data_IF_338309096305
#
_entry.id   IF_338309096305
#
_cell.length_a   1.000
_cell.length_b   1.000
_cell.length_c   1.000
_cell.angle_alpha   90.00
_cell.angle_beta   90.00
_cell.angle_gamma   90.00
#
_symmetry.space_group_name_H-M   'P 1'
#
loop_
_entity.id
_entity.type
_entity.pdbx_description
1 polymer ?
#
# COMPACT_ATOMS: atom_id res chain seq x y z
N UNK A 1 -5.13 20.10 -0.31
CA UNK A 1 -4.38 19.84 -1.67
C UNK A 1 -4.26 20.92 -2.58
N UNK A 2 -3.05 20.89 -3.19
CA UNK A 2 -2.58 22.00 -4.09
C UNK A 2 -2.86 21.83 -5.42
N UNK A 3 -4.28 21.92 -6.03
CA UNK A 3 -4.73 21.52 -7.51
C UNK A 3 -4.15 22.18 -8.40
N UNK A 4 -2.66 23.38 -8.39
CA UNK A 4 -2.25 23.85 -8.95
C UNK A 4 -0.83 23.02 -9.39
N UNK A 5 -0.67 22.53 -8.25
CA UNK A 5 0.49 21.94 -8.13
C UNK A 5 0.45 20.42 -9.05
N UNK A 6 -0.58 19.84 -8.33
CA UNK A 6 -1.06 18.76 -9.13
C UNK A 6 -1.36 18.68 -10.74
N UNK A 7 -1.77 19.67 -10.73
CA UNK A 7 -2.13 19.98 -12.57
C UNK A 7 -0.70 20.14 -13.35
N UNK A 8 0.39 20.81 -12.31
CA UNK A 8 1.98 21.22 -13.29
C UNK A 8 2.22 19.71 -13.19
N UNK A 9 2.56 18.64 -12.16
CA UNK A 9 3.18 17.60 -12.30
C UNK A 9 2.42 16.75 -13.47
N UNK A 10 1.18 16.53 -13.22
CA UNK A 10 0.36 15.45 -14.07
C UNK A 10 0.78 15.71 -15.57
N UNK A 11 0.54 17.11 -16.17
CA UNK A 11 0.66 18.01 -17.28
C UNK A 11 2.60 17.51 -17.52
N UNK A 12 3.21 17.57 -16.69
CA UNK A 12 4.55 17.43 -17.17
C UNK A 12 4.72 15.65 -17.23
N UNK A 13 4.16 14.95 -16.91
CA UNK A 13 4.34 13.57 -16.39
C UNK A 13 3.30 12.96 -18.13
N UNK A 14 2.15 13.79 -18.52
CA UNK A 14 1.49 13.09 -19.80
C UNK A 14 2.66 13.82 -20.68
N UNK A 15 3.55 14.73 -20.62
CA UNK A 15 4.16 15.30 -22.33
C UNK A 15 5.24 13.96 -21.81
N UNK A 16 5.79 13.84 -20.41
CA UNK A 16 6.69 13.29 -21.30
C UNK A 16 6.48 11.72 -21.15
N UNK A 17 5.37 10.66 -21.30
CA UNK A 17 4.62 10.14 -21.76
C UNK A 17 4.54 10.27 -23.33
N UNK A 18 4.51 11.35 -23.69
CA UNK A 18 3.97 11.09 -25.65
C UNK A 18 5.79 11.28 -26.00
N UNK A 19 6.73 11.30 -25.77
CA UNK A 19 8.17 11.49 -25.92
C UNK A 19 9.01 10.32 -25.11
N UNK A 20 7.95 8.97 -24.81
CA UNK A 20 8.59 8.00 -24.18
C UNK A 20 9.23 8.42 -23.06
N UNK A 21 9.56 9.17 -22.42
CA UNK A 21 10.38 9.51 -21.22
C UNK A 21 9.39 8.38 -19.49
N UNK A 22 10.04 8.02 -19.11
CA UNK A 22 9.66 7.41 -17.98
C UNK A 22 9.62 7.94 -16.64
N UNK A 23 8.41 8.15 -15.66
CA UNK A 23 8.55 8.55 -14.75
C UNK A 23 7.71 8.25 -13.89
N UNK A 24 8.05 8.58 -12.75
CA UNK A 24 6.94 8.05 -11.42
C UNK A 24 5.84 9.22 -11.16
N UNK A 25 4.82 8.80 -10.68
CA UNK A 25 3.73 9.55 -10.38
C UNK A 25 3.16 9.54 -9.06
N UNK A 26 3.46 8.60 -8.31
CA UNK A 26 3.24 8.04 -6.82
C UNK A 26 4.26 7.47 -5.88
N UNK A 27 4.54 8.08 -4.68
CA UNK A 27 5.72 7.87 -3.61
C UNK A 27 4.71 6.46 -3.11
N UNK A 28 5.92 5.41 -3.00
CA UNK A 28 5.66 4.27 -1.74
C UNK A 28 6.59 4.47 -1.37
N UNK A 29 6.88 4.78 0.25
CA UNK A 29 7.71 4.77 0.82
C UNK A 29 7.56 3.97 2.37
N UNK A 30 8.33 2.68 2.51
CA UNK A 30 9.05 2.05 3.63
C UNK A 30 9.79 3.44 4.27
N UNK A 31 9.50 4.08 5.33
CA UNK A 31 9.84 4.57 6.54
C UNK A 31 10.79 4.35 7.37
N UNK A 32 10.69 3.04 8.36
CA UNK A 32 11.24 2.33 8.53
C UNK A 32 11.30 0.94 8.17
N UNK A 33 12.62 0.28 8.64
CA UNK A 33 12.57 -1.43 8.91
C UNK A 33 11.87 -2.24 9.97
N UNK A 34 11.94 -1.36 10.81
CA UNK A 34 11.23 -1.85 12.09
C UNK A 34 9.59 -2.39 11.91
N UNK A 35 9.08 -3.75 12.42
CA UNK A 35 7.68 -3.88 12.45
C UNK A 35 7.67 -4.15 13.67
N UNK A 36 6.41 -3.92 14.62
CA UNK A 36 5.82 -4.65 16.01
C UNK A 36 5.41 -5.89 15.50
N UNK A 37 5.07 -6.55 14.42
CA UNK A 37 4.67 -7.55 14.02
C UNK A 37 5.42 -8.44 13.39
N UNK A 38 5.41 -9.94 13.09
CA UNK A 38 6.17 -11.04 12.44
C UNK A 38 5.10 -11.37 11.60
N UNK A 39 4.13 -11.10 10.72
CA UNK A 39 3.80 -11.87 9.71
C UNK A 39 4.46 -13.09 8.87
N UNK A 40 4.11 -14.09 8.81
CA UNK A 40 5.26 -15.03 8.07
C UNK A 40 5.02 -14.85 6.58
N UNK A 41 4.54 -14.07 5.65
CA UNK A 41 4.52 -13.66 4.34
C UNK A 41 5.51 -12.32 3.77
N UNK A 42 5.60 -11.52 5.45
CA UNK A 42 6.25 -10.10 5.27
C UNK A 42 7.83 -10.79 4.81
N UNK A 43 8.23 -9.81 3.89
CA UNK A 43 9.61 -9.75 3.71
C UNK A 43 10.35 -9.07 4.28
N UNK A 44 9.81 -8.28 5.37
CA UNK A 44 10.13 -7.21 6.39
C UNK A 44 10.10 -8.03 7.90
N UNK A 45 9.49 -9.20 7.80
CA UNK A 45 9.13 -9.87 9.24
C UNK A 45 10.26 -10.42 10.37
N UNK A 46 10.85 -10.20 10.79
CA UNK A 46 11.52 -10.49 11.93
C UNK A 46 10.95 -11.10 13.22
N UNK A 47 10.74 -12.24 13.26
CA UNK A 47 10.94 -12.24 14.80
C UNK A 47 11.41 -12.02 16.12
N UNK A 48 13.18 -11.58 15.81
CA UNK A 48 14.11 -10.49 16.48
C UNK A 48 13.60 -9.49 16.62
N UNK A 49 12.52 -8.51 17.44
CA UNK A 49 12.26 -7.73 17.58
C UNK A 49 13.42 -6.67 18.26
N UNK A 50 14.30 -7.26 19.16
CA UNK A 50 15.51 -6.13 19.24
C UNK A 50 16.71 -6.68 18.36
N UNK A 51 16.77 -7.37 17.32
CA UNK A 51 17.74 -7.26 16.04
C UNK A 51 17.45 -6.26 14.99
N UNK A 52 15.73 -6.59 14.79
CA UNK A 52 15.17 -5.70 14.04
C UNK A 52 14.99 -4.10 14.13
N UNK A 53 14.62 -3.81 15.16
CA UNK A 53 15.12 -2.18 15.96
C UNK A 53 16.50 -1.96 15.62
N UNK A 54 17.57 -2.81 16.07
CA UNK A 54 18.74 -2.29 15.95
C UNK A 54 19.39 -1.76 14.84
N UNK A 55 18.87 -3.00 13.61
CA UNK A 55 18.87 -2.65 12.28
C UNK A 55 18.50 -1.68 11.07
N UNK A 56 17.23 -1.04 12.20
CA UNK A 56 16.51 0.05 11.66
C UNK A 56 17.36 1.17 12.30
N UNK A 57 17.82 1.25 13.47
CA UNK A 57 19.18 2.52 13.81
C UNK A 57 20.27 2.33 12.75
N UNK A 58 20.60 1.71 12.29
CA UNK A 58 21.88 1.45 11.52
C UNK A 58 21.81 1.67 10.20
N UNK A 59 20.56 1.32 9.77
CA UNK A 59 20.42 1.55 8.34
C UNK A 59 18.79 2.28 7.71
N UNK A 60 18.32 2.57 8.67
CA UNK A 60 16.81 3.51 8.17
C UNK A 60 17.38 4.77 8.12
N UNK A 61 17.35 5.82 6.91
CA UNK A 61 17.47 7.28 6.86
C UNK A 61 16.79 7.65 8.43
N UNK A 62 17.96 8.82 8.86
CA UNK A 62 17.53 9.87 9.80
C UNK A 62 16.25 10.74 9.16
N UNK A 63 15.72 11.76 9.88
CA UNK A 63 14.78 12.84 9.97
C UNK A 63 15.35 13.81 8.52
N UNK A 64 16.43 14.03 8.96
CA UNK A 64 16.97 15.34 7.82
C UNK A 64 17.25 14.81 6.61
N UNK A 65 17.40 13.68 6.39
CA UNK A 65 17.64 12.59 5.17
C UNK A 65 16.72 12.27 4.31
N UNK A 66 15.42 11.55 5.48
CA UNK A 66 14.42 11.80 4.64
C UNK A 66 13.66 12.84 4.00
N UNK A 67 13.58 13.85 4.99
CA UNK A 67 13.24 15.51 4.79
C UNK A 67 13.75 15.83 3.03
N UNK A 68 15.23 15.59 3.26
CA UNK A 68 15.36 15.52 1.59
C UNK A 68 15.14 14.56 0.85
N UNK A 69 15.15 13.72 0.79
CA UNK A 69 14.04 12.71 -0.17
C UNK A 69 13.13 13.01 -0.45
N UNK A 70 12.48 13.52 0.28
CA UNK A 70 10.79 14.13 0.48
C UNK A 70 10.86 15.21 -0.59
N UNK A 71 11.86 15.84 -0.66
CA UNK A 71 12.16 17.11 -1.60
C UNK A 71 12.02 16.53 -3.25
N UNK A 72 12.73 15.14 -3.25
CA UNK A 72 12.22 14.80 -4.87
C UNK A 72 11.57 14.02 -4.99
N UNK A 73 10.48 13.90 -3.83
CA UNK A 73 8.93 12.92 -4.33
C UNK A 73 8.31 14.32 -4.12
N UNK A 74 8.40 14.96 -3.60
CA UNK A 74 7.35 16.01 -3.55
C UNK A 74 7.64 16.93 -4.92
N UNK A 75 8.86 17.23 -6.25
CA UNK A 75 8.51 17.26 -7.40
C UNK A 75 8.72 16.70 -8.25
N UNK A 76 8.31 15.32 -7.75
CA UNK A 76 8.14 13.91 -8.69
C UNK A 76 6.69 13.75 -8.64
N UNK A 77 6.26 13.29 -7.92
CA UNK A 77 5.02 12.64 -7.24
C UNK A 77 3.78 13.55 -6.84
N UNK A 78 2.61 12.88 -7.29
CA UNK A 78 1.27 13.79 -6.81
C UNK A 78 0.74 13.42 -5.46
N UNK A 79 0.88 11.72 -4.67
CA UNK A 79 0.85 10.82 -3.80
C UNK A 79 1.79 10.46 -2.86
N UNK A 80 1.71 10.10 -1.90
CA UNK A 80 2.59 9.81 -1.11
C UNK A 80 1.79 8.98 -0.34
N UNK A 81 2.47 7.35 -0.40
CA UNK A 81 2.26 6.37 0.21
C UNK A 81 3.11 6.39 1.53
N UNK A 82 2.66 6.40 2.53
CA UNK A 82 3.71 6.18 4.27
C UNK A 82 3.28 4.63 4.27
N UNK A 83 4.57 3.67 4.59
CA UNK A 83 4.47 2.33 5.39
C UNK A 83 5.49 1.92 5.77
N UNK A 84 6.13 0.85 5.59
CA UNK A 84 7.80 0.38 6.22
C UNK A 84 7.49 0.05 7.62
N UNK A 85 7.90 -1.38 7.61
CA UNK A 85 7.75 -1.82 8.83
C UNK A 85 6.51 -1.78 9.29
N UNK A 86 6.49 -1.16 10.67
CA UNK A 86 5.40 -0.05 10.98
C UNK A 86 5.33 0.96 11.56
N UNK A 87 5.07 2.20 10.40
CA UNK A 87 5.43 3.81 10.43
C UNK A 87 5.28 4.37 11.78
N UNK A 88 3.77 3.93 12.64
CA UNK A 88 3.92 3.97 13.96
C UNK A 88 4.72 4.05 15.04
N UNK A 89 5.37 3.21 14.45
CA UNK A 89 6.88 2.62 15.66
C UNK A 89 7.59 3.44 15.37
N UNK A 90 7.83 4.60 14.38
CA UNK A 90 8.90 5.53 14.32
C UNK A 90 8.77 7.17 15.60
N UNK A 91 9.45 7.37 15.74
CA UNK A 91 9.49 7.85 16.90
C UNK A 91 9.43 9.51 16.78
N UNK A 92 10.07 9.93 15.36
CA UNK A 92 9.88 11.23 14.58
C UNK A 92 8.75 11.03 13.27
N UNK A 93 7.60 10.20 13.47
CA UNK A 93 7.03 9.82 12.09
C UNK A 93 5.70 11.35 12.18
N UNK A 94 5.65 11.80 13.12
CA UNK A 94 4.80 13.28 13.33
C UNK A 94 5.59 14.08 12.61
N UNK A 95 6.53 14.41 12.74
CA UNK A 95 7.44 15.52 12.09
C UNK A 95 7.62 14.99 10.61
N UNK A 96 8.11 13.45 10.15
CA UNK A 96 7.83 13.02 8.67
C UNK A 96 6.79 13.72 8.43
N UNK A 97 5.63 13.64 8.82
CA UNK A 97 4.17 13.76 7.75
C UNK A 97 3.95 15.21 8.17
N UNK A 98 4.24 16.08 9.06
CA UNK A 98 4.20 17.32 8.93
C UNK A 98 5.07 18.06 7.77
N UNK A 99 6.09 17.31 7.62
CA UNK A 99 7.05 18.04 6.64
C UNK A 99 5.90 17.53 5.55
N UNK A 100 6.21 16.42 4.41
CA UNK A 100 5.08 16.00 3.81
C UNK A 100 3.65 16.93 3.09
N UNK A 101 3.17 17.01 4.59
CA UNK A 101 1.99 17.77 4.16
C UNK A 101 2.53 19.62 4.19
N UNK A 102 3.34 20.02 4.96
CA UNK A 102 3.66 21.03 4.13
C UNK A 102 4.31 21.66 2.54
N UNK A 103 4.98 20.34 2.23
CA UNK A 103 5.10 20.38 0.90
C UNK A 103 3.82 19.94 -0.29
N UNK A 104 2.54 20.39 0.12
CA UNK A 104 1.48 19.81 -0.26
C UNK A 104 1.07 18.13 -0.93
N UNK A 105 1.92 17.14 -0.47
CA UNK A 105 1.36 16.11 -0.93
C UNK A 105 0.28 15.43 -0.43
N UNK A 106 -0.43 15.11 -0.88
CA UNK A 106 -1.41 14.21 -0.02
C UNK A 106 -0.91 13.01 0.75
N UNK A 107 -1.26 12.56 1.64
CA UNK A 107 -0.68 10.94 2.01
C UNK A 107 -1.62 10.23 2.40
N UNK A 108 -1.40 9.12 2.28
CA UNK A 108 -2.38 7.76 2.39
C UNK A 108 -0.94 7.09 3.91
N UNK A 109 -1.26 6.99 5.00
CA UNK A 109 -0.61 5.83 5.37
C UNK A 109 -0.96 4.72 5.74
N UNK A 110 -0.30 3.69 5.54
CA UNK A 110 -0.29 2.20 5.89
C UNK A 110 0.14 2.05 7.38
N UNK A 111 -0.54 1.03 7.79
CA UNK A 111 -0.28 0.44 9.58
C UNK A 111 -1.14 -0.42 9.41
N UNK A 112 -0.53 -1.22 10.55
CA UNK A 112 -1.36 -2.78 11.41
C UNK A 112 -1.98 -2.12 12.52
N UNK A 113 -2.74 -0.87 12.67
CA UNK A 113 -3.36 -0.74 13.35
C UNK A 113 -3.06 -0.76 15.02
N UNK A 114 -2.12 -1.43 15.32
CA UNK A 114 -1.72 -1.93 17.06
C UNK A 114 -1.59 -0.52 17.56
N UNK A 115 -1.05 0.86 16.94
CA UNK A 115 -0.33 1.78 18.24
C UNK A 115 -1.51 2.50 18.01
N UNK A 116 -2.29 2.41 17.11
CA UNK A 116 -3.48 3.86 17.54
C UNK A 116 -4.12 4.54 18.71
N UNK A 117 -3.99 3.66 19.22
CA UNK A 117 -4.28 4.27 20.94
C UNK A 117 -3.27 4.76 21.82
N UNK A 118 -1.75 4.84 21.02
CA UNK A 118 -0.41 5.41 21.89
C UNK A 118 -0.46 6.99 21.22
N UNK A 119 -0.80 7.27 20.17
CA UNK A 119 -1.05 8.55 19.33
C UNK A 119 -2.02 9.59 19.40
N UNK A 120 -1.54 10.63 18.82
CA UNK A 120 -2.47 11.60 19.03
C UNK A 120 -3.72 11.75 17.40
N UNK A 121 -4.44 11.15 17.43
CA UNK A 121 -5.79 10.95 16.18
C UNK A 121 -6.08 12.33 15.43
N UNK A 122 -6.25 13.42 16.45
CA UNK A 122 -6.94 14.34 15.94
C UNK A 122 -5.51 15.22 15.36
N UNK A 123 -4.29 15.28 15.46
CA UNK A 123 -3.00 15.32 14.96
C UNK A 123 -2.79 14.82 13.94
N UNK A 124 -3.16 13.38 13.74
CA UNK A 124 -2.54 12.43 12.61
C UNK A 124 -4.07 13.12 11.50
N UNK A 125 -4.97 12.75 11.60
CA UNK A 125 -6.23 13.48 10.75
C UNK A 125 -5.99 14.74 9.92
N UNK A 126 -5.05 15.50 10.66
CA UNK A 126 -4.41 16.65 10.15
C UNK A 126 -3.40 16.70 9.23
N UNK A 127 -2.71 15.89 9.16
CA UNK A 127 -1.07 15.57 8.62
C UNK A 127 -1.69 14.20 7.74
N UNK A 128 -2.82 13.70 7.56
CA UNK A 128 -2.71 12.63 6.24
C UNK A 128 -4.19 13.25 5.48
N UNK A 129 -4.13 12.46 4.23
CA UNK A 129 -5.58 12.45 3.32
C UNK A 129 -6.30 10.88 3.94
N UNK A 130 -6.06 9.75 3.77
CA UNK A 130 -6.64 8.62 4.24
C UNK A 130 -5.79 7.78 5.19
N UNK A 131 -6.11 7.20 6.17
CA UNK A 131 -5.14 5.93 6.44
C UNK A 131 -5.46 4.53 5.91
N UNK A 132 -5.29 3.57 5.53
CA UNK A 132 -5.40 1.92 5.29
C UNK A 132 -4.93 1.24 6.38
N UNK A 133 -5.75 0.82 6.50
CA UNK A 133 -5.96 -0.42 7.85
C UNK A 133 -5.34 -1.58 7.22
N UNK A 134 -4.09 -2.14 8.15
CA UNK A 134 -4.02 -4.09 7.51
C UNK A 134 -4.64 -4.78 8.21
N UNK A 135 -5.94 -5.57 7.92
CA UNK A 135 -6.61 -6.09 8.16
C UNK A 135 -7.34 -7.27 7.30
N UNK A 136 -6.40 -8.73 7.61
CA UNK A 136 -6.75 -9.43 6.61
C UNK A 136 -7.57 -10.69 7.13
N UNK A 137 -8.66 -10.68 8.42
CA UNK A 137 -9.42 -11.37 8.85
C UNK A 137 -9.96 -11.06 9.97
N UNK A 138 -11.45 -11.04 10.24
CA UNK A 138 -12.15 -10.95 11.46
C UNK A 138 -12.12 -12.16 12.25
N UNK A 139 -11.81 -13.25 11.81
CA UNK A 139 -11.47 -14.43 12.58
C UNK A 139 -10.25 -13.90 13.41
N UNK A 140 -10.08 -14.15 14.92
CA UNK A 140 -9.13 -13.78 16.07
C UNK A 140 -7.87 -15.16 14.58
N UNK A 141 -8.29 -16.25 15.20
CA UNK A 141 -7.42 -17.54 15.34
C UNK A 141 -6.63 -16.68 13.97
N UNK A 142 -7.68 -16.78 12.58
CA UNK A 142 -6.68 -16.63 11.46
C UNK A 142 -6.10 -15.09 11.02
N UNK A 143 -6.97 -13.60 12.09
CA UNK A 143 -5.88 -12.92 12.16
C UNK A 143 -4.69 -12.97 12.72
N UNK A 144 -4.77 -13.95 14.12
CA UNK A 144 -3.18 -14.08 14.74
C UNK A 144 -2.20 -14.84 13.85
N UNK A 145 -2.47 -15.77 13.01
CA UNK A 145 -1.67 -16.96 11.87
C UNK A 145 -1.19 -15.86 11.08
N UNK A 146 -2.38 -14.82 10.06
CA UNK A 146 -1.23 -14.37 9.30
C UNK A 146 -0.75 -13.37 9.67
N UNK A 147 -0.91 -12.28 10.97
CA UNK A 147 -0.31 -11.44 11.51
C UNK A 147 1.09 -11.85 12.95
N UNK A 148 0.78 -13.00 12.62
CA UNK A 148 1.91 -13.58 13.28
C UNK A 148 2.21 -13.08 14.75
N UNK A 149 0.49 -12.56 15.20
CA UNK A 149 0.74 -11.85 16.98
C UNK A 149 -0.72 -12.68 17.77
N UNK A 150 -0.65 -12.18 18.88
CA UNK A 150 -1.37 -12.89 20.55
C UNK A 150 -2.96 -12.35 19.60
N UNK A 151 -3.97 -13.09 20.58
CA UNK A 151 -5.33 -12.56 20.74
C UNK A 151 -5.48 -11.13 21.48
N UNK A 152 -4.47 -10.71 21.84
CA UNK A 152 -4.52 -9.54 22.82
C UNK A 152 -4.40 -8.61 21.86
N UNK A 153 -3.53 -8.36 20.36
CA UNK A 153 -2.96 -8.09 19.80
C UNK A 153 -4.39 -7.78 18.66
N UNK A 154 -4.80 -8.52 18.41
CA UNK A 154 -6.28 -8.47 17.61
C UNK A 154 -7.45 -7.99 18.32
N UNK A 155 -7.76 -8.49 19.47
CA UNK A 155 -8.65 -7.48 20.16
C UNK A 155 -8.23 -5.56 20.43
N UNK A 156 -6.97 -5.20 21.06
CA UNK A 156 -6.69 -4.46 20.58
C UNK A 156 -6.77 -3.13 18.75
N UNK A 157 -6.76 -4.22 18.26
CA UNK A 157 -6.56 -3.78 16.83
C UNK A 157 -8.18 -3.29 16.56
N UNK A 158 -8.85 -4.66 16.76
CA UNK A 158 -10.46 -3.93 16.64
C UNK A 158 -10.90 -2.74 17.14
N UNK A 159 -10.58 -2.47 18.48
CA UNK A 159 -10.68 -1.53 19.46
C UNK A 159 -10.20 -0.05 18.84
N UNK A 160 -9.08 -0.46 18.17
CA UNK A 160 -8.44 0.92 17.73
C UNK A 160 -9.28 1.60 16.57
N UNK A 161 -9.59 0.59 15.47
CA UNK A 161 -10.36 0.91 14.86
C UNK A 161 -11.61 1.83 14.99
N UNK A 162 -12.68 0.94 16.27
CA UNK A 162 -13.64 1.53 16.45
C UNK A 162 -13.42 3.34 16.88
N UNK A 163 -12.31 3.95 17.45
CA UNK A 163 -11.90 5.15 17.90
C UNK A 163 -11.41 6.15 16.86
N UNK A 164 -11.02 5.12 15.89
CA UNK A 164 -10.93 6.49 14.63
C UNK A 164 -12.28 7.02 14.30
N UNK A 165 -13.61 6.23 14.35
CA UNK A 165 -14.63 6.67 14.20
C UNK A 165 -15.55 8.18 15.13
N UNK A 166 -14.38 8.57 15.72
CA UNK A 166 -14.62 9.25 16.88
C UNK A 166 -14.11 10.60 15.93
N UNK A 167 -12.74 10.52 15.48
CA UNK A 167 -12.27 11.37 14.47
C UNK A 167 -12.66 11.68 13.36
N UNK A 168 -13.50 11.15 12.45
CA UNK A 168 -14.03 11.16 11.31
C UNK A 168 -12.44 11.16 10.05
N UNK A 169 -11.75 9.97 10.53
CA UNK A 169 -10.56 10.07 9.48
C UNK A 169 -10.77 8.87 8.69
N UNK A 170 -10.73 9.74 6.97
CA UNK A 170 -10.97 8.78 5.95
C UNK A 170 -10.32 7.81 6.00
N UNK A 171 -10.87 6.26 5.86
CA UNK A 171 -10.12 5.18 5.85
C UNK A 171 -10.55 4.17 4.43
N UNK A 172 -9.78 3.15 4.94
CA UNK A 172 -9.92 1.66 3.84
C UNK A 172 -9.12 0.61 4.58
N UNK A 173 -9.37 -0.34 4.07
CA UNK A 173 -9.14 -1.41 4.30
C UNK A 173 -7.90 -2.43 3.27
N UNK A 174 -6.96 -2.66 3.53
CA UNK A 174 -5.96 -3.25 2.51
C UNK A 174 -5.97 -5.20 3.38
N UNK A 175 -6.47 -5.98 2.42
CA UNK A 175 -6.66 -7.15 3.10
C UNK A 175 -5.37 -7.67 2.41
N UNK A 176 -4.75 -8.84 2.65
CA UNK A 176 -4.06 -9.99 2.32
C UNK A 176 -5.01 -11.36 2.27
N UNK A 177 -5.42 -11.51 1.28
CA UNK A 177 -6.09 -13.55 1.08
C UNK A 177 -4.89 -14.57 1.00
N UNK A 178 -5.25 -15.44 2.49
CA UNK A 178 -4.23 -16.34 2.62
C UNK A 178 -5.50 -17.47 2.72
N UNK A 179 -4.66 -18.45 2.66
CA UNK A 179 -5.11 -20.20 2.79
C UNK A 179 -5.75 -20.26 4.36
N UNK A 180 -5.50 -19.08 5.07
CA UNK A 180 -6.31 -19.07 6.48
C UNK A 180 -7.33 -18.52 6.43
N UNK A 181 -7.99 -17.07 5.70
CA UNK A 181 -8.98 -16.67 6.01
C UNK A 181 -9.52 -16.80 4.79
N UNK A 182 -9.72 -17.26 3.97
CA UNK A 182 -10.46 -17.81 2.77
C UNK A 182 -12.13 -17.65 2.53
N UNK A 183 -12.29 -18.76 3.31
CA UNK A 183 -13.89 -19.05 4.02
C UNK A 183 -14.38 -17.20 4.41
N UNK A 184 -13.67 -16.78 4.98
CA UNK A 184 -14.17 -15.05 5.44
C UNK A 184 -14.80 -14.85 4.12
N UNK A 185 -13.90 -14.57 3.02
CA UNK A 185 -14.48 -13.65 1.55
C UNK A 185 -15.46 -14.88 0.88
N UNK A 186 -15.57 -15.98 0.95
CA UNK A 186 -16.07 -16.95 0.09
C UNK A 186 -17.55 -17.04 0.41
N UNK A 187 -17.52 -16.48 1.75
CA UNK A 187 -18.88 -16.78 2.68
C UNK A 187 -19.47 -15.24 2.39
N UNK A 188 -18.67 -14.11 2.25
CA UNK A 188 -18.77 -12.45 2.29
C UNK A 188 -19.12 -12.11 3.55
N UNK A 189 -18.67 -12.79 4.77
CA UNK A 189 -18.76 -12.14 6.02
C UNK A 189 -18.15 -11.41 6.47
N UNK A 190 -16.80 -11.76 5.79
CA UNK A 190 -15.99 -10.11 6.20
C UNK A 190 -16.02 -9.27 5.45
N UNK A 191 -16.41 -9.00 4.41
CA UNK A 191 -17.48 -7.65 3.74
C UNK A 191 -18.66 -6.97 4.86
N UNK A 192 -19.38 -7.90 5.34
CA UNK A 192 -20.39 -7.30 6.35
C UNK A 192 -19.71 -6.57 7.53
N UNK A 193 -19.11 -7.51 8.10
CA UNK A 193 -17.88 -6.88 9.35
C UNK A 193 -17.50 -6.00 9.04
N UNK A 194 -16.60 -6.02 8.30
CA UNK A 194 -15.69 -4.63 7.90
C UNK A 194 -16.76 -3.16 8.00
N UNK A 195 -18.23 -3.23 6.86
CA UNK A 195 -19.09 -2.63 7.36
C UNK A 195 -19.89 -2.28 8.67
N UNK A 196 -20.06 -3.05 8.93
CA UNK A 196 -21.44 -3.19 10.38
C UNK A 196 -20.93 -3.10 11.54
N UNK A 197 -19.71 -3.60 11.59
CA UNK A 197 -18.61 -3.48 12.91
C UNK A 197 -17.68 -2.43 12.82
N UNK A 198 -17.00 -2.31 12.15
CA UNK A 198 -15.69 -1.69 12.02
C UNK A 198 -15.81 -0.12 11.25
N UNK A 199 -17.73 -0.12 10.30
CA UNK A 199 -17.97 1.28 9.84
C UNK A 199 -17.09 1.80 8.32
N UNK A 200 -16.70 0.64 8.00
CA UNK A 200 -15.48 0.96 6.85
C UNK A 200 -16.50 0.63 5.78
N UNK A 201 -16.19 1.27 4.34
CA UNK A 201 -16.76 1.57 3.38
C UNK A 201 -16.17 1.54 2.42
N UNK A 202 -14.63 0.99 2.45
CA UNK A 202 -13.53 0.46 1.08
C UNK A 202 -12.98 -0.23 1.78
N UNK A 203 -12.78 -1.71 0.95
CA UNK A 203 -11.66 -2.28 1.16
C UNK A 203 -11.07 -2.59 -0.39
N UNK A 204 -9.65 -2.76 -0.12
CA UNK A 204 -8.93 -3.40 -1.23
C UNK A 204 -8.37 -5.02 -0.71
N UNK A 205 -7.97 -5.61 -1.73
CA UNK A 205 -7.64 -7.13 -1.12
C UNK A 205 -6.95 -7.43 -2.84
N UNK A 206 -6.16 -8.40 -2.08
CA UNK A 206 -4.84 -9.41 -3.14
C UNK A 206 -4.51 -10.73 -2.30
N UNK A 207 -4.92 -11.72 -3.66
CA UNK A 207 -3.90 -13.06 -2.62
C UNK A 207 -2.57 -12.86 -2.39
N UNK A 208 -2.15 -13.42 -1.59
CA UNK A 208 -1.09 -13.55 -1.01
C UNK A 208 0.17 -14.29 -1.73
N UNK A 209 1.21 -13.23 -2.25
CA UNK A 209 2.32 -13.39 -3.23
C UNK A 209 3.48 -14.11 -2.16
N UNK A 210 4.08 -15.74 -2.90
CA UNK A 210 5.06 -15.52 -1.99
C UNK A 210 6.28 -15.24 -2.32
N UNK A 211 6.73 -14.18 -1.53
CA UNK A 211 7.95 -13.42 -1.69
C UNK A 211 9.23 -13.95 -0.48
N UNK A 212 9.13 -14.52 0.18
CA UNK A 212 9.69 -15.15 1.21
C UNK A 212 10.30 -16.62 0.78
N UNK A 213 11.55 -17.23 1.34
CA UNK A 213 11.56 -18.79 1.50
C UNK A 213 10.69 -19.32 2.72
N UNK A 214 9.55 -18.76 2.96
CA UNK A 214 8.73 -19.12 4.50
C UNK A 214 7.41 -20.12 3.43
N UNK A 215 6.59 -20.93 4.66
CA UNK A 215 5.68 -21.20 4.19
C UNK A 215 4.37 -20.82 3.18
N UNK A 216 4.33 -21.34 1.84
CA UNK A 216 3.55 -21.44 1.14
C UNK A 216 1.90 -21.25 1.65
N UNK A 217 1.47 -19.55 1.45
CA UNK A 217 0.12 -19.01 2.34
C UNK A 217 -0.84 -19.17 1.48
N UNK A 218 -0.52 -19.15 -0.28
CA UNK A 218 -1.35 -18.69 -1.49
C UNK A 218 -2.58 -19.99 -1.00
N UNK A 219 -3.38 -19.76 -1.54
CA UNK A 219 -4.90 -20.95 -1.62
C UNK A 219 -4.30 -21.46 -2.47
N UNK A 220 -4.90 -23.06 -2.58
CA UNK A 220 -5.02 -23.52 -3.58
C UNK A 220 -6.20 -23.05 -4.46
N UNK A 221 -6.11 -23.68 -6.01
CA UNK A 221 -6.97 -23.54 -6.98
C UNK A 221 -8.34 -23.29 -6.85
N UNK A 222 -8.72 -24.25 -6.65
CA UNK A 222 -10.12 -24.19 -5.98
C UNK A 222 -10.72 -23.27 -4.95
N UNK A 223 -9.96 -23.39 -4.07
CA UNK A 223 -9.74 -22.15 -2.56
C UNK A 223 -10.30 -20.77 -3.86
N UNK A 224 -8.79 -20.22 -4.25
CA UNK A 224 -9.01 -19.33 -5.19
C UNK A 224 -10.50 -18.79 -6.23
N UNK A 225 -10.60 -20.03 -7.00
CA UNK A 225 -12.01 -19.58 -7.57
C UNK A 225 -13.08 -19.36 -7.00
N UNK A 226 -13.34 -19.94 -5.87
CA UNK A 226 -14.70 -19.55 -5.12
C UNK A 226 -14.59 -18.31 -4.53
N UNK A 227 -13.25 -17.73 -4.16
CA UNK A 227 -13.12 -16.30 -3.34
C UNK A 227 -13.29 -15.44 -4.45
N UNK A 228 -13.17 -15.87 -5.74
CA UNK A 228 -13.54 -15.02 -7.09
C UNK A 228 -14.65 -14.94 -7.47
N UNK A 229 -15.42 -15.95 -7.12
CA UNK A 229 -16.61 -16.10 -8.20
C UNK A 229 -17.31 -15.36 -6.77
N UNK A 230 -17.30 -15.47 -5.10
CA UNK A 230 -17.56 -15.04 -4.17
C UNK A 230 -17.65 -13.38 -4.23
N UNK A 231 -16.45 -12.51 -4.65
CA UNK A 231 -16.48 -11.24 -4.75
C UNK A 231 -16.80 -10.11 -5.92
N UNK A 232 -16.65 -11.73 -6.79
CA UNK A 232 -17.34 -11.07 -8.11
C UNK A 232 -19.08 -10.59 -8.04
N UNK A 233 -19.63 -11.83 -7.11
CA UNK A 233 -21.28 -11.71 -7.07
C UNK A 233 -21.39 -11.12 -6.28
N UNK A 234 -20.78 -10.65 -4.86
CA UNK A 234 -20.34 -9.36 -4.12
C UNK A 234 -20.72 -8.26 -5.24
N UNK A 235 -19.63 -7.67 -5.40
CA UNK A 235 -19.29 -6.63 -6.72
C UNK A 235 -20.62 -6.38 -7.71
N UNK A 236 -21.39 -7.14 -7.90
CA UNK A 236 -22.74 -7.06 -8.38
C UNK A 236 -24.29 -6.96 -7.71
N UNK A 237 -24.28 -7.07 -6.65
CA UNK A 237 -25.78 -6.85 -5.84
C UNK A 237 -25.14 -5.68 -4.63
N UNK A 238 -23.79 -5.36 -4.44
CA UNK A 238 -23.42 -4.78 -3.26
C UNK A 238 -22.32 -3.47 -3.81
N UNK A 239 -23.13 -1.87 -3.29
CA UNK A 239 -21.98 -0.88 -3.57
C UNK A 239 -21.19 -0.67 -2.18
N UNK A 240 -21.57 -1.36 -1.30
CA UNK A 240 -20.58 -1.07 0.31
C UNK A 240 -20.63 -1.58 1.32
N UNK A 241 -19.38 -2.38 1.61
CA UNK A 241 -18.18 -1.61 1.23
C UNK A 241 -17.77 -1.75 -0.27
N UNK A 242 -17.10 -0.62 -0.70
CA UNK A 242 -16.78 -0.49 -2.34
C UNK A 242 -15.21 -1.36 -2.09
N UNK A 243 -15.08 -2.35 -3.19
CA UNK A 243 -14.46 -3.22 -3.42
C UNK A 243 -13.51 -2.32 -4.45
N UNK A 244 -12.55 -2.13 -3.95
CA UNK A 244 -11.29 -0.98 -4.98
C UNK A 244 -10.63 -1.90 -6.03
N UNK A 245 -10.18 -3.27 -5.85
CA UNK A 245 -9.87 -3.74 -6.88
C UNK A 245 -11.01 -4.53 -8.13
N UNK A 246 -10.53 -3.70 -9.21
CA UNK A 246 -11.38 -3.94 -10.49
C UNK A 246 -11.77 -5.33 -10.60
N UNK A 247 -13.08 -5.72 -10.84
CA UNK A 247 -13.62 -7.23 -11.33
C UNK A 247 -12.49 -7.45 -12.37
N UNK A 248 -12.01 -7.11 -13.42
CA UNK A 248 -10.97 -7.91 -14.13
C UNK A 248 -9.86 -8.40 -13.47
N UNK A 249 -9.72 -7.91 -12.49
CA UNK A 249 -8.48 -8.80 -11.79
C UNK A 249 -9.02 -10.39 -11.27
N UNK A 250 -10.14 -10.26 -10.57
CA UNK A 250 -11.01 -11.44 -9.78
C UNK A 250 -11.81 -12.40 -11.57
N UNK A 251 -11.87 -11.72 -12.44
CA UNK A 251 -12.21 -12.64 -14.16
C UNK A 251 -11.06 -13.15 -14.44
N UNK A 252 -9.88 -12.31 -14.58
CA UNK A 252 -8.67 -12.61 -15.13
C UNK A 252 -7.97 -14.54 -14.20
N UNK A 253 -8.25 -14.14 -12.84
CA UNK A 253 -8.13 -14.88 -11.65
C UNK A 253 -8.52 -16.55 -12.57
N UNK A 254 -10.45 -16.19 -12.47
CA UNK A 254 -10.74 -17.43 -12.68
C UNK A 254 -10.81 -18.01 -14.16
N UNK A 255 -10.24 -17.42 -15.29
CA UNK A 255 -10.12 -17.68 -16.80
C UNK A 255 -8.81 -18.27 -16.54
N UNK A 256 -7.70 -17.81 -16.20
CA UNK A 256 -6.23 -17.94 -16.52
C UNK A 256 -5.69 -18.45 -15.57
N UNK A 257 -5.46 -18.72 -14.56
CA UNK A 257 -5.07 -19.33 -13.11
C UNK A 257 -4.33 -17.75 -12.25
N UNK A 258 -4.56 -16.57 -12.86
CA UNK A 258 -3.67 -16.01 -12.62
C UNK A 258 -4.34 -14.51 -13.48
N UNK A 259 -3.66 -13.35 -12.38
CA UNK A 259 -3.61 -11.72 -13.30
C UNK A 259 -2.54 -11.66 -14.22
N UNK A 260 -3.14 -11.15 -15.59
CA UNK A 260 -2.77 -10.48 -16.57
C UNK A 260 -2.20 -9.18 -17.02
N UNK A 261 -1.26 -9.00 -17.46
CA UNK A 261 -1.01 -6.99 -17.45
C UNK A 261 -0.22 -7.22 -19.35
N UNK A 262 -0.03 -6.09 -19.71
CA UNK A 262 0.51 -5.92 -20.78
C UNK A 262 2.05 -5.45 -20.83
N UNK A 263 2.23 -4.53 -19.41
CA UNK A 263 3.16 -3.86 -18.74
C UNK A 263 3.64 -3.59 -17.51
N UNK A 264 4.50 -4.46 -17.04
CA UNK A 264 4.42 -4.01 -15.45
C UNK A 264 4.71 -2.27 -15.44
N UNK A 265 3.78 -2.23 -14.60
CA UNK A 265 3.83 -0.87 -14.13
C UNK A 265 4.41 0.12 -13.00
N UNK A 266 5.37 -0.84 -12.32
CA UNK A 266 5.84 -0.64 -10.96
C UNK A 266 7.17 1.05 -11.32
N UNK A 267 7.43 1.05 -12.30
CA UNK A 267 8.07 2.55 -13.02
C UNK A 267 7.01 3.51 -12.77
N UNK A 268 5.81 3.76 -13.02
CA UNK A 268 5.32 4.50 -12.45
C UNK A 268 4.74 4.91 -10.64
N UNK A 269 5.48 4.27 -10.10
CA UNK A 269 5.50 4.29 -8.84
C UNK A 269 6.76 4.36 -8.28
N UNK A 270 7.33 4.79 -7.44
CA UNK A 270 8.42 5.14 -6.81
C UNK A 270 8.93 4.68 -5.32
N UNK A 271 9.34 3.51 -5.76
CA UNK A 271 9.18 3.03 -4.09
C UNK A 271 10.86 2.57 -3.19
N UNK A 272 10.49 3.49 -2.19
CA UNK A 272 11.76 4.14 -1.78
C UNK A 272 11.84 3.17 -0.38
N UNK A 273 13.08 2.74 -0.26
CA UNK A 273 13.39 1.82 0.84
C UNK A 273 13.52 2.48 2.15
N UNK A 274 13.49 1.76 3.43
CA UNK A 274 13.67 2.89 4.77
C UNK A 274 15.67 3.26 4.51
N UNK A 275 16.48 2.74 3.83
CA UNK A 275 17.70 3.39 3.81
C UNK A 275 18.09 4.16 2.34
N UNK A 276 17.07 4.76 1.98
CA UNK A 276 16.94 5.62 1.21
C UNK A 276 16.60 4.78 -0.33
N UNK A 277 17.23 3.70 -0.51
CA UNK A 277 17.24 3.69 -2.18
C UNK A 277 15.97 3.02 -2.58
N UNK A 278 15.84 3.32 -4.02
CA UNK A 278 14.92 3.13 -4.71
C UNK A 278 15.51 1.87 -5.39
N UNK A 279 14.20 0.77 -5.28
CA UNK A 279 13.96 -0.23 -6.10
C UNK A 279 12.80 -0.30 -6.83
N UNK A 280 12.79 -1.42 -8.05
CA UNK A 280 12.03 -1.62 -8.92
C UNK A 280 10.38 -2.09 -7.92
N UNK A 281 11.06 -3.36 -7.32
CA UNK A 281 10.20 -4.41 -6.83
C UNK A 281 11.20 -5.55 -6.12
N UNK A 282 10.31 -6.57 -5.05
CA UNK A 282 11.15 -7.24 -3.91
C UNK A 282 11.77 -8.43 -5.40
N UNK A 283 11.40 -8.08 -6.47
CA UNK A 283 12.17 -9.17 -7.57
C UNK A 283 13.60 -8.75 -7.82
N UNK A 284 13.55 -7.32 -7.55
CA UNK A 284 14.74 -6.52 -8.23
C UNK A 284 15.79 -6.11 -7.29
N UNK A 285 16.24 -7.32 -6.49
CA UNK A 285 16.61 -7.11 -4.92
C UNK A 285 17.63 -7.13 -4.97
N UNK A 286 18.93 -6.88 -6.12
CA UNK A 286 20.09 -6.82 -6.46
C UNK A 286 20.53 -5.39 -6.13
N UNK A 287 22.17 -5.04 -6.01
CA UNK A 287 22.67 -3.91 -5.85
C UNK A 287 22.37 -3.45 -6.73
N UNK A 288 22.03 -3.58 -8.34
CA UNK A 288 22.58 -3.04 -9.36
C UNK A 288 21.25 -2.31 -9.91
N UNK A 289 19.77 -2.95 -9.49
CA UNK A 289 18.71 -2.30 -9.45
C UNK A 289 18.19 -0.88 -8.17
N UNK A 290 19.75 -0.96 -7.34
CA UNK A 290 19.03 -0.08 -6.26
C UNK A 290 19.66 0.99 -6.16
N UNK A 291 19.19 2.02 -6.12
CA UNK A 291 20.02 3.47 -6.48
C UNK A 291 19.35 4.52 -5.19
N UNK A 292 20.44 5.78 -4.65
CA UNK A 292 20.04 6.28 -3.60
C UNK A 292 19.11 7.19 -3.86
N UNK A 293 17.72 7.96 -3.74
CA UNK A 293 17.54 8.99 -3.67
C UNK A 293 18.60 10.18 -2.53
N UNK A 294 19.18 9.75 -2.14
CA UNK A 294 20.06 10.91 -1.27
C UNK A 294 21.24 11.25 -2.02
N UNK A 295 21.58 10.15 -3.34
CA UNK A 295 22.81 10.30 -4.25
C UNK A 295 22.28 10.73 -5.28
N UNK A 296 21.01 10.06 -5.87
CA UNK A 296 21.11 10.49 -7.65
C UNK A 296 19.27 11.32 -7.61
N UNK A 297 19.45 11.77 -8.77
CA UNK A 297 17.94 12.17 -8.58
C UNK A 297 17.09 11.54 -9.62
N UNK A 298 15.64 11.84 -9.75
CA UNK A 298 14.62 11.42 -10.28
C UNK A 298 15.11 10.94 -11.65
N UNK A 299 15.45 11.93 -12.15
CA UNK A 299 15.64 11.68 -13.78
C UNK A 299 17.17 10.38 -13.93
N UNK A 300 18.13 10.86 -12.92
CA UNK A 300 18.94 9.65 -13.38
C UNK A 300 18.31 7.86 -13.04
N UNK A 301 17.85 8.47 -11.88
CA UNK A 301 17.20 6.43 -11.42
C UNK A 301 16.31 6.41 -12.79
N UNK A 302 15.32 6.99 -12.94
CA UNK A 302 14.67 6.47 -14.38
C UNK A 302 15.06 6.23 -15.69
N UNK A 303 15.81 6.72 -15.97
CA UNK A 303 16.97 6.86 -16.82
C UNK A 303 17.82 5.60 -17.10
N UNK A 304 17.70 4.43 -16.09
CA UNK A 304 18.68 3.40 -15.99
C UNK A 304 17.59 2.07 -16.77
N UNK A 305 18.80 1.52 -17.66
CA UNK A 305 18.02 0.71 -18.75
C UNK A 305 17.18 -0.16 -18.09
N UNK A 306 17.45 -0.86 -16.96
CA UNK A 306 17.22 -2.31 -16.57
C UNK A 306 15.17 -2.01 -16.34
N UNK A 307 15.09 -0.05 -16.57
CA UNK A 307 13.45 0.01 -16.25
C UNK A 307 12.38 -0.95 -17.55
N UNK A 308 13.22 -0.94 -18.79
CA UNK A 308 13.08 -1.72 -20.01
C UNK A 308 12.60 -2.90 -19.79
N UNK A 309 13.74 -3.62 -18.85
CA UNK A 309 13.34 -5.20 -18.37
C UNK A 309 12.19 -5.41 -17.15
N UNK A 310 11.90 -4.59 -16.62
CA UNK A 310 11.43 -4.48 -15.35
C UNK A 310 9.92 -4.08 -16.12
N UNK A 311 9.35 -3.26 -17.30
CA UNK A 311 8.62 -3.19 -18.08
C UNK A 311 8.01 -4.82 -18.06
N UNK A 312 9.11 -5.22 -18.64
CA UNK A 312 8.65 -7.06 -19.67
C UNK A 312 8.52 -8.12 -18.47
N UNK A 313 8.64 -7.31 -17.29
CA UNK A 313 8.28 -8.40 -16.16
C UNK A 313 7.08 -8.83 -16.18
N UNK A 314 6.84 -10.41 -15.92
CA UNK A 314 5.11 -11.24 -15.69
C UNK A 314 5.04 -11.99 -15.29
N UNK A 315 6.28 -12.07 -13.87
CA UNK A 315 6.64 -13.52 -13.08
C UNK A 315 5.24 -13.13 -11.90
N UNK A 316 4.53 -12.54 -11.55
CA UNK A 316 3.84 -12.23 -10.45
C UNK A 316 2.28 -13.27 -10.58
N UNK A 317 2.57 -14.38 -9.80
CA UNK A 317 1.08 -14.85 -9.84
C UNK A 317 0.33 -14.71 -9.85
N UNK A 318 0.47 -13.40 -8.77
CA UNK A 318 -1.53 -13.04 -8.50
C UNK A 318 -1.55 -11.48 -8.27
N UNK A 319 -0.02 -10.82 -8.80
CA UNK A 319 0.31 -9.37 -8.85
C UNK A 319 -0.35 -8.36 -7.72
N UNK A 320 -0.20 -8.81 -6.53
CA UNK A 320 -0.46 -8.59 -5.19
C UNK A 320 -0.25 -7.00 -4.40
N UNK A 321 1.28 -6.66 -5.65
CA UNK A 321 1.37 -5.52 -5.16
C UNK A 321 1.05 -4.53 -5.80
N UNK A 322 0.50 -4.30 -7.20
CA UNK A 322 -0.04 -2.84 -7.94
C UNK A 322 -0.79 -3.47 -8.93
N UNK A 323 -1.75 -3.86 -9.13
CA UNK A 323 -2.80 -4.18 -10.06
C UNK A 323 -2.95 -2.58 -10.71
N UNK A 324 -2.73 -1.79 -9.69
CA UNK A 324 -3.85 -0.40 -10.33
C UNK A 324 -2.28 0.26 -11.89
N UNK A 325 -1.04 -0.08 -10.80
CA UNK A 325 0.11 0.62 -11.88
C UNK A 325 0.72 -0.01 -13.51
N UNK A 326 0.03 -1.88 -12.93
CA UNK A 326 -0.21 -2.72 -13.90
C UNK A 326 -1.46 -1.87 -15.46
N UNK A 327 -1.80 -1.25 -14.81
CA UNK A 327 -3.40 -0.76 -15.95
C UNK A 327 -2.65 0.09 -16.61
N UNK A 328 -3.59 0.46 -17.27
CA UNK A 328 -3.58 1.60 -18.48
C UNK A 328 -3.86 3.31 -17.34
N UNK A 329 -2.52 4.25 -18.05
CA UNK A 329 -3.03 5.09 -17.22
C UNK A 329 -4.26 6.32 -16.89
N UNK A 330 -5.11 6.05 -17.98
CA UNK A 330 -6.34 6.35 -18.22
C UNK A 330 -6.98 6.27 -16.60
N UNK A 331 -6.82 5.23 -15.81
CA UNK A 331 -7.71 4.68 -14.79
C UNK A 331 -7.38 5.20 -13.54
N UNK A 332 -5.82 5.11 -13.47
CA UNK A 332 -5.21 5.96 -12.32
C UNK A 332 -5.46 7.52 -11.86
N UNK A 333 -5.76 8.35 -13.47
CA UNK A 333 -5.99 9.53 -13.35
C UNK A 333 -7.20 9.88 -13.22
N UNK A 334 -8.34 9.07 -13.60
CA UNK A 334 -9.85 8.83 -13.16
C UNK A 334 -9.80 8.77 -11.79
N UNK A 335 -9.36 7.70 -10.86
CA UNK A 335 -9.77 7.36 -9.99
C UNK A 335 -8.78 8.63 -8.51
N UNK A 336 -7.61 9.22 -9.27
CA UNK A 336 -7.71 10.43 -8.60
C UNK A 336 -8.16 11.63 -8.72
N UNK A 337 -9.04 11.96 -9.71
CA UNK A 337 -9.78 13.19 -10.27
C UNK A 337 -11.04 12.73 -9.49
N UNK A 338 -11.41 11.38 -9.23
CA UNK A 338 -12.76 11.33 -8.78
C UNK A 338 -12.56 11.52 -7.35
N UNK A 339 -11.28 10.97 -6.71
CA UNK A 339 -11.00 11.79 -5.57
C UNK A 339 -10.59 12.74 -4.61
N UNK A 340 -10.76 13.48 -5.71
CA UNK A 340 -10.14 15.22 -5.42
C UNK A 340 -11.70 16.23 -5.77
N UNK A 341 -12.35 15.58 -7.05
CA UNK A 341 -13.49 15.90 -6.81
C UNK A 341 -14.66 15.86 -5.82
N UNK A 342 -14.68 14.16 -5.33
CA UNK A 342 -15.50 13.81 -4.03
C UNK A 342 -15.17 14.51 -2.89
N UNK A 343 -13.79 15.33 -2.74
CA UNK A 343 -13.10 15.89 -1.37
C UNK A 343 -13.71 17.34 -1.77
N UNK A 344 -14.00 17.86 -2.85
CA UNK A 344 -14.30 19.48 -3.08
C UNK A 344 -15.52 19.63 -2.74
N UNK A 345 -16.49 18.57 -3.70
CA UNK A 345 -18.03 18.55 -3.14
C UNK A 345 -18.65 18.30 -1.43
N UNK A 346 -17.49 17.71 -0.82
CA UNK A 346 -18.09 17.51 0.48
C UNK A 346 -17.46 18.47 1.54
N UNK A 347 -17.36 19.52 0.48
CA UNK A 347 -16.63 20.85 1.52
C UNK A 347 -17.84 22.09 1.32
N UNK A 348 -18.84 21.70 0.65
CA UNK A 348 -20.32 22.77 0.39
C UNK A 348 -20.96 21.44 1.10
#
# INVERSE_FOLDING_TARGET
MDTIRTLKILSKWSMNQVIGKKRPLVAVIGITHYCNYYCPMCPFGDPNKEEQMQYAKEHDLTTEEWKKAFDKVADNCIWAIIEGGEPLSRKDIFELLEYLNNKKIPVTLITNGSLLHTIDLARLKSLISTICCSIDSIKKESYCKVRGVNEELYYRVMNNLKKLDEYDISRYINSVITKWNTEEFITQEYFDYIKNELNIHAVSMTFVQNRVGGPNLLPDRKSMEKVCESILDYSKHHSDPYIMIPRLYFEQILEHGRALFDECGVWKSMVVNADGTVSPCWKFDTPEYKLSLLEYDVDKIWSMPYWDEVKKCNECQVLGCVWYSSQKTDVIVESYIRGVISRLLSRY
#
